data_IF_755053195972
#
_entry.id   IF_755053195972
#
_cell.length_a   1.000
_cell.length_b   1.000
_cell.length_c   1.000
_cell.angle_alpha   90.00
_cell.angle_beta   90.00
_cell.angle_gamma   90.00
#
_symmetry.space_group_name_H-M   'P 1'
#
loop_
_entity.id
_entity.type
_entity.pdbx_description
1 polymer ?
#
# COMPACT_ATOMS: atom_id res chain seq x y z
N UNK A 1 28.64 -14.17 7.31
CA UNK A 1 28.34 -13.16 8.15
C UNK A 1 27.52 -12.56 8.04
N UNK A 2 26.56 -11.99 8.83
CA UNK A 2 25.08 -10.86 8.70
C UNK A 2 25.72 -9.54 8.20
N UNK A 3 24.60 -8.43 8.14
CA UNK A 3 24.79 -7.44 8.02
C UNK A 3 25.26 -6.83 9.24
N UNK A 4 24.54 -7.00 10.58
CA UNK A 4 24.91 -6.48 11.90
C UNK A 4 26.41 -7.14 12.29
N UNK A 5 26.68 -8.16 12.08
CA UNK A 5 28.24 -8.63 12.50
C UNK A 5 29.10 -7.83 11.53
N UNK A 6 29.00 -7.88 10.53
CA UNK A 6 29.63 -6.71 9.64
C UNK A 6 29.89 -5.15 9.85
N UNK A 7 29.08 -4.78 10.56
CA UNK A 7 28.84 -3.53 11.31
C UNK A 7 29.75 -3.54 12.76
N UNK A 8 29.74 -4.14 13.54
CA UNK A 8 29.96 -4.36 14.91
C UNK A 8 28.65 -3.97 15.13
N UNK A 9 27.45 -4.23 15.12
CA UNK A 9 25.82 -3.70 15.61
C UNK A 9 25.44 -4.73 16.18
N UNK A 10 25.12 -4.64 17.75
CA UNK A 10 23.91 -5.39 18.60
C UNK A 10 22.80 -5.64 18.30
N UNK A 11 21.53 -6.46 18.29
CA UNK A 11 20.32 -6.31 18.53
C UNK A 11 19.81 -5.38 18.94
N UNK A 12 20.44 -5.02 20.48
CA UNK A 12 19.72 -4.21 21.06
C UNK A 12 19.95 -2.81 20.69
N UNK A 13 21.22 -2.81 20.55
CA UNK A 13 21.29 -1.12 19.87
C UNK A 13 20.74 -0.85 18.66
N UNK A 14 20.23 -1.69 17.88
CA UNK A 14 19.47 -1.78 16.61
C UNK A 14 18.04 -1.34 17.09
N UNK A 15 17.16 -2.17 18.14
CA UNK A 15 16.15 -1.92 19.01
C UNK A 15 16.06 -0.63 19.46
N UNK A 16 17.61 -0.09 20.44
CA UNK A 16 17.28 1.43 20.87
C UNK A 16 17.32 2.69 19.60
N UNK A 17 17.93 2.02 18.85
CA UNK A 17 17.61 3.39 17.83
C UNK A 17 16.23 3.32 16.99
N UNK A 18 15.74 2.37 16.62
CA UNK A 18 14.27 1.70 16.46
C UNK A 18 13.42 2.12 17.05
N UNK A 19 13.92 1.76 18.35
CA UNK A 19 12.31 2.51 18.99
C UNK A 19 12.46 4.18 19.73
N UNK A 20 13.67 4.57 19.46
CA UNK A 20 13.78 6.01 20.25
C UNK A 20 13.89 7.47 18.67
N UNK A 21 13.19 6.39 17.75
CA UNK A 21 13.60 7.03 15.71
C UNK A 21 11.57 6.59 15.57
N UNK A 22 10.89 7.54 15.73
CA UNK A 22 9.53 7.21 15.04
C UNK A 22 9.97 6.87 13.71
N UNK A 23 10.18 7.82 12.54
CA UNK A 23 10.33 7.97 11.54
C UNK A 23 10.94 6.94 10.70
N UNK A 24 12.45 6.33 11.62
CA UNK A 24 12.82 4.92 10.97
C UNK A 24 12.07 3.64 10.99
N UNK A 25 11.25 3.73 12.44
CA UNK A 25 9.91 2.98 12.47
C UNK A 25 9.36 2.63 11.47
N UNK A 26 8.42 4.38 10.80
CA UNK A 26 7.80 3.81 10.09
C UNK A 26 8.24 3.45 8.60
N UNK A 27 9.55 4.08 8.60
CA UNK A 27 10.17 3.30 6.93
C UNK A 27 10.47 1.54 7.12
N UNK A 28 10.58 1.66 8.28
CA UNK A 28 11.09 0.09 8.48
C UNK A 28 9.77 -1.02 8.57
N UNK A 29 8.57 -0.79 9.33
CA UNK A 29 7.78 -1.49 9.24
C UNK A 29 6.67 -1.39 7.77
N UNK A 30 7.36 -0.18 7.22
CA UNK A 30 6.93 -0.36 5.07
C UNK A 30 8.25 -1.97 4.61
N UNK A 31 8.89 -1.71 4.81
CA UNK A 31 10.01 -2.76 3.98
C UNK A 31 9.18 -4.23 4.80
N UNK A 32 9.19 -4.05 6.39
CA UNK A 32 8.39 -5.53 6.72
C UNK A 32 7.29 -6.15 6.15
N UNK A 33 6.13 -4.74 5.98
CA UNK A 33 5.14 -5.16 5.30
C UNK A 33 4.77 -5.82 3.77
N UNK A 34 6.20 -5.16 3.31
CA UNK A 34 6.72 -6.31 2.00
C UNK A 34 6.93 -7.21 1.63
N UNK A 35 8.47 -7.05 3.01
CA UNK A 35 8.25 -8.75 3.14
C UNK A 35 7.09 -9.74 3.61
N UNK A 36 6.40 -9.04 4.76
CA UNK A 36 5.64 -10.45 4.97
C UNK A 36 4.52 -10.57 4.05
N UNK A 37 3.78 -9.52 3.53
CA UNK A 37 3.07 -9.66 2.06
C UNK A 37 3.14 -11.12 1.26
N UNK A 38 4.45 -10.68 0.61
CA UNK A 38 4.93 -11.63 -0.17
C UNK A 38 5.30 -13.09 0.44
N UNK A 39 5.53 -13.28 1.41
CA UNK A 39 5.18 -14.84 2.41
C UNK A 39 4.25 -15.12 2.56
N UNK A 40 3.12 -14.22 3.10
CA UNK A 40 1.49 -14.78 3.47
C UNK A 40 0.87 -15.04 2.41
N UNK A 41 0.85 -14.24 1.46
CA UNK A 41 -0.21 -14.06 0.39
C UNK A 41 0.70 -14.64 -1.42
N UNK A 42 1.61 -13.49 -1.84
CA UNK A 42 2.01 -13.82 -2.74
C UNK A 42 3.31 -15.10 -2.97
N UNK A 43 3.48 -16.18 -2.24
CA UNK A 43 3.76 -17.17 -2.26
C UNK A 43 2.91 -18.39 -2.82
N UNK A 44 1.94 -17.98 -2.94
CA UNK A 44 1.11 -18.70 -3.47
C UNK A 44 1.00 -19.22 -5.07
N UNK A 45 1.14 -20.53 -5.66
CA UNK A 45 0.89 -20.81 -6.61
C UNK A 45 0.28 -20.73 -8.02
N UNK A 46 -0.56 -19.88 -7.65
CA UNK A 46 -1.30 -19.00 -8.48
C UNK A 46 -0.91 -17.47 -8.95
N UNK A 47 0.17 -17.26 -8.15
CA UNK A 47 1.05 -16.01 -8.56
C UNK A 47 2.15 -16.38 -9.00
N UNK A 48 2.72 -15.52 -9.90
CA UNK A 48 3.57 -16.39 -10.87
C UNK A 48 4.33 -14.64 -11.08
N UNK A 49 5.46 -14.95 -11.70
CA UNK A 49 6.21 -13.95 -11.49
C UNK A 49 6.31 -12.53 -10.74
N UNK A 50 6.29 -12.37 -9.60
CA UNK A 50 6.54 -11.60 -8.77
C UNK A 50 7.95 -11.06 -8.61
N UNK A 51 8.01 -9.49 -8.65
CA UNK A 51 9.12 -8.69 -8.92
C UNK A 51 8.37 -7.27 -7.80
N UNK A 52 9.02 -7.18 -7.45
CA UNK A 52 9.61 -5.78 -6.35
C UNK A 52 10.03 -4.99 -7.30
N UNK A 53 9.51 -3.91 -7.09
CA UNK A 53 9.78 -2.78 -8.14
C UNK A 53 11.19 -2.06 -7.33
N UNK A 54 12.00 -1.46 -8.14
CA UNK A 54 12.64 -0.25 -7.11
C UNK A 54 11.59 1.25 -7.26
N UNK A 55 11.92 1.22 -6.35
CA UNK A 55 11.37 2.70 -5.64
C UNK A 55 12.23 3.94 -6.07
N UNK A 56 13.24 3.78 -6.79
CA UNK A 56 13.62 5.02 -7.35
C UNK A 56 12.90 5.17 -9.07
N UNK A 57 12.26 3.92 -9.24
CA UNK A 57 11.60 3.78 -10.65
C UNK A 57 10.74 4.14 -11.04
N UNK A 58 10.35 5.86 -11.53
CA UNK A 58 9.30 6.53 -11.58
C UNK A 58 8.44 6.16 -13.05
N UNK A 59 8.67 5.42 -13.40
CA UNK A 59 7.91 4.93 -14.58
C UNK A 59 7.07 3.50 -14.12
N UNK A 60 7.27 3.04 -13.37
CA UNK A 60 6.70 1.47 -12.88
C UNK A 60 5.78 2.02 -11.58
N UNK A 61 4.83 1.96 -11.41
CA UNK A 61 3.57 2.12 -10.41
C UNK A 61 3.62 1.01 -9.64
N UNK A 62 3.39 1.31 -8.30
CA UNK A 62 3.12 0.32 -7.24
C UNK A 62 4.92 -0.28 -6.75
N UNK A 63 4.65 -1.28 -5.42
CA UNK A 63 6.01 -1.43 -5.00
C UNK A 63 6.48 -3.22 -5.44
N UNK A 64 4.90 -3.52 -5.97
CA UNK A 64 5.27 -5.12 -6.64
C UNK A 64 4.74 -5.48 -8.11
N UNK A 65 4.91 -5.71 -8.68
CA UNK A 65 4.33 -6.51 -10.28
C UNK A 65 4.26 -7.98 -9.85
N UNK A 66 3.19 -8.31 -10.13
CA UNK A 66 2.97 -10.36 -10.22
C UNK A 66 2.26 -10.29 -11.45
N UNK A 67 1.97 -11.80 -12.22
CA UNK A 67 1.17 -12.19 -12.96
C UNK A 67 0.38 -13.70 -12.33
N UNK A 68 -0.71 -13.26 -12.48
CA UNK A 68 -2.08 -13.73 -12.00
C UNK A 68 -3.10 -13.97 -13.17
N UNK A 69 -2.97 -15.47 -13.28
CA UNK A 69 -4.18 -15.85 -14.86
C UNK A 69 -3.76 -15.14 -15.95
N UNK A 70 -2.05 -15.15 -16.29
CA UNK A 70 -1.40 -14.89 -17.27
C UNK A 70 -1.59 -13.22 -17.47
N UNK A 71 -2.06 -12.48 -16.24
CA UNK A 71 -2.25 -11.09 -16.54
C UNK A 71 -0.86 -10.55 -15.64
N UNK A 72 -0.60 -9.42 -15.97
CA UNK A 72 0.04 -8.57 -14.80
C UNK A 72 -0.28 -7.75 -14.45
N UNK A 73 -0.02 -7.56 -13.07
CA UNK A 73 -0.73 -6.77 -12.25
C UNK A 73 -0.14 -6.10 -10.98
N UNK A 74 -0.34 -4.53 -11.05
CA UNK A 74 1.11 -4.04 -10.14
C UNK A 74 0.63 -3.54 -8.25
N UNK A 75 0.69 -4.08 -7.39
CA UNK A 75 0.27 -3.81 -6.19
C UNK A 75 1.34 -2.62 -5.16
N UNK A 76 0.57 -1.75 -4.94
CA UNK A 76 1.10 -0.70 -3.64
C UNK A 76 0.44 -1.33 -2.67
N UNK A 77 1.91 -1.38 -1.70
CA UNK A 77 1.46 -1.65 -0.25
C UNK A 77 1.56 -0.58 0.73
N UNK A 78 0.93 0.06 1.58
CA UNK A 78 0.99 0.76 2.12
C UNK A 78 0.54 0.46 3.69
N UNK A 79 0.99 1.27 4.81
CA UNK A 79 1.19 0.97 6.64
C UNK A 79 -0.02 1.87 7.71
N UNK A 80 -0.87 1.25 8.03
CA UNK A 80 -1.12 2.23 9.16
C UNK A 80 -0.27 3.40 9.88
N UNK A 81 -1.13 4.52 10.14
CA UNK A 81 -0.34 5.17 10.96
C UNK A 81 -0.48 5.21 12.53
N UNK A 82 0.66 4.73 12.81
CA UNK A 82 0.71 4.24 14.28
C UNK A 82 -0.17 4.96 15.49
N UNK A 83 -0.04 6.52 15.04
CA UNK A 83 -0.54 7.34 16.08
C UNK A 83 -2.28 7.53 15.49
N UNK A 84 -2.98 7.35 14.66
CA UNK A 84 -4.05 7.41 13.86
C UNK A 84 -5.35 5.92 14.94
N UNK A 85 -4.62 5.05 15.16
CA UNK A 85 -5.01 3.56 15.39
C UNK A 85 -5.74 3.81 17.29
N UNK A 86 -6.87 3.49 16.87
CA UNK A 86 -7.62 3.51 17.86
C UNK A 86 -8.36 2.00 18.04
N UNK A 87 -8.67 1.53 19.87
CA UNK A 87 -9.43 0.44 20.17
C UNK A 87 -10.61 1.07 20.57
N UNK A 88 -11.86 0.28 19.15
CA UNK A 88 -13.34 0.68 19.66
C UNK A 88 -13.73 -0.33 20.13
N UNK A 89 -15.18 -0.50 20.75
CA UNK A 89 -15.89 -1.65 21.62
C UNK A 89 -15.74 -2.68 20.19
N UNK A 90 -16.33 -2.47 19.33
CA UNK A 90 -15.82 -3.03 17.92
C UNK A 90 -14.84 -3.84 17.31
N UNK A 91 -13.46 -3.00 18.00
CA UNK A 91 -12.25 -3.97 17.15
C UNK A 91 -11.30 -2.35 17.33
N UNK A 92 -11.13 -2.38 16.14
CA UNK A 92 -10.02 -1.32 15.80
C UNK A 92 -10.48 -0.34 14.60
N UNK A 93 -9.94 1.03 14.49
CA UNK A 93 -9.68 1.97 13.49
C UNK A 93 -9.02 2.87 13.81
N UNK A 94 -8.84 3.29 12.61
CA UNK A 94 -7.30 4.17 11.78
C UNK A 94 -7.34 4.65 10.90
N UNK A 95 -6.00 5.26 9.87
CA UNK A 95 -5.93 5.51 9.17
C UNK A 95 -4.58 4.96 8.40
N UNK A 96 -4.66 5.17 7.48
CA UNK A 96 -2.97 4.61 6.40
C UNK A 96 -2.63 5.90 5.30
N UNK A 97 -2.23 6.71 4.72
CA UNK A 97 -1.65 6.98 3.94
C UNK A 97 -1.50 6.33 2.59
N UNK A 98 -2.15 7.28 1.10
CA UNK A 98 -1.99 6.49 -0.20
C UNK A 98 -1.48 7.29 -1.18
N UNK A 99 -0.40 7.85 -1.25
CA UNK A 99 0.22 9.20 -1.36
C UNK A 99 1.26 8.37 -2.15
N UNK A 100 2.08 9.56 -2.92
CA UNK A 100 3.20 9.38 -3.32
C UNK A 100 3.98 10.31 -2.27
N UNK A 101 5.48 9.90 -2.19
CA UNK A 101 6.08 10.42 -1.22
C UNK A 101 6.22 11.59 -1.57
N UNK A 102 6.64 12.47 -2.98
CA UNK A 102 7.01 13.93 -3.30
C UNK A 102 5.87 14.46 -3.92
N UNK A 103 5.63 15.35 -4.42
CA UNK A 103 4.85 16.27 -5.11
C UNK A 103 5.77 16.22 -6.37
N UNK A 104 4.95 15.46 -7.94
CA UNK A 104 5.49 15.47 -8.47
C UNK A 104 4.32 15.70 -9.89
N UNK A 105 4.40 15.77 -11.07
CA UNK A 105 3.57 15.78 -11.71
C UNK A 105 2.66 14.84 -12.09
N UNK A 106 1.19 14.60 -12.41
CA UNK A 106 0.73 13.56 -12.41
C UNK A 106 -0.08 13.74 -13.96
N UNK A 107 -0.20 12.96 -14.88
CA UNK A 107 -1.11 13.10 -16.37
C UNK A 107 -2.10 12.28 -15.82
N UNK A 108 -3.26 13.10 -15.64
CA UNK A 108 -4.68 12.48 -15.68
C UNK A 108 -5.18 11.78 -17.32
N UNK A 109 -6.54 11.30 -16.89
CA UNK A 109 -6.88 10.67 -18.44
C UNK A 109 -7.41 11.24 -19.20
N UNK A 110 -7.78 12.39 -19.15
CA UNK A 110 -8.06 13.40 -19.98
C UNK A 110 -7.07 14.41 -20.55
N UNK A 111 -6.10 13.82 -20.61
CA UNK A 111 -4.68 14.50 -20.58
C UNK A 111 -4.17 15.81 -20.02
N UNK A 112 -4.87 16.18 -18.63
CA UNK A 112 -4.46 16.91 -18.11
C UNK A 112 -3.05 16.47 -17.04
N UNK A 113 -2.32 17.49 -17.26
CA UNK A 113 -1.14 17.28 -15.72
C UNK A 113 -0.90 18.03 -14.55
N UNK A 114 -1.31 17.46 -13.44
CA UNK A 114 -1.63 18.18 -12.11
C UNK A 114 -0.50 18.02 -11.22
N UNK A 115 0.26 19.03 -10.59
CA UNK A 115 1.13 19.09 -9.93
C UNK A 115 0.98 18.30 -8.27
N UNK A 116 0.96 17.24 -7.70
CA UNK A 116 0.54 16.72 -6.46
C UNK A 116 1.25 15.61 -6.15
N UNK A 117 0.65 15.39 -4.70
CA UNK A 117 1.07 14.03 -4.05
C UNK A 117 -0.20 12.99 -4.00
N UNK A 118 -1.40 13.20 -4.56
CA UNK A 118 -2.35 12.04 -4.70
C UNK A 118 -2.14 11.44 -6.07
N UNK A 119 -2.37 9.95 -5.79
CA UNK A 119 -1.99 8.85 -6.53
C UNK A 119 -3.13 9.08 -7.82
N UNK A 120 -2.81 8.60 -8.82
CA UNK A 120 -4.17 8.47 -9.78
C UNK A 120 -4.96 6.99 -9.81
N UNK A 121 -6.22 7.41 -9.97
CA UNK A 121 -6.83 6.45 -10.08
C UNK A 121 -6.24 5.21 -11.29
N UNK A 122 -6.71 4.07 -11.25
CA UNK A 122 -5.96 3.07 -12.13
C UNK A 122 -4.40 2.87 -12.16
N UNK A 123 -3.73 4.03 -11.57
CA UNK A 123 -2.16 3.95 -11.41
C UNK A 123 -1.95 2.86 -11.32
N UNK A 124 -1.98 1.92 -10.25
CA UNK A 124 -2.33 0.72 -9.62
C UNK A 124 -3.10 -0.43 -9.29
N UNK A 125 -3.17 -1.55 -9.72
CA UNK A 125 -4.37 -2.36 -9.81
C UNK A 125 -4.79 -3.02 -8.12
N UNK A 126 -4.19 -3.01 -7.40
CA UNK A 126 -4.15 -3.89 -6.04
C UNK A 126 -3.86 -2.50 -5.16
N UNK A 127 -4.49 -2.44 -3.55
CA UNK A 127 -3.47 -1.81 -2.88
C UNK A 127 -3.95 -3.07 -1.52
N UNK A 128 -2.62 -2.62 -0.76
CA UNK A 128 -2.57 -3.71 0.49
C UNK A 128 -2.06 -2.68 1.42
N UNK A 129 -2.84 -2.97 2.62
CA UNK A 129 -2.62 -2.50 3.39
C UNK A 129 -2.17 -3.06 4.84
N UNK A 130 -1.33 -2.89 5.43
CA UNK A 130 -0.77 -3.44 6.38
C UNK A 130 -1.51 -3.16 8.04
N UNK A 131 -2.06 -3.98 8.70
CA UNK A 131 -3.02 -3.92 9.35
C UNK A 131 -2.27 -4.47 10.80
N UNK A 132 -0.66 -4.52 11.14
CA UNK A 132 0.25 -4.90 12.16
C UNK A 132 -0.45 -3.90 13.41
N UNK A 133 -0.57 -2.64 13.33
CA UNK A 133 -0.88 -2.03 14.26
C UNK A 133 -2.40 -2.40 15.32
N UNK A 134 -2.99 -3.13 14.46
CA UNK A 134 -4.08 -3.28 14.55
C UNK A 134 -4.15 -4.88 15.46
N UNK A 135 -3.45 -4.73 16.74
CA UNK A 135 -3.79 -6.01 17.62
C UNK A 135 -2.42 -6.98 17.66
N UNK A 136 -1.17 -5.83 17.04
CA UNK A 136 0.29 -6.57 16.81
C UNK A 136 -0.12 -8.06 16.09
N UNK A 137 -0.58 -8.15 14.94
CA UNK A 137 -0.92 -9.73 13.99
C UNK A 137 -0.69 -9.16 12.72
N UNK A 138 0.57 -9.67 11.89
CA UNK A 138 0.67 -9.89 10.53
C UNK A 138 -0.85 -10.04 9.76
N UNK A 139 -1.17 -8.92 9.24
CA UNK A 139 -2.69 -9.07 8.73
C UNK A 139 -2.53 -8.30 7.69
N UNK A 140 -3.09 -8.32 6.65
CA UNK A 140 -3.41 -7.29 5.14
C UNK A 140 -4.73 -7.16 4.86
N UNK A 141 -5.28 -5.83 4.67
CA UNK A 141 -6.68 -5.40 3.89
C UNK A 141 -5.99 -5.31 2.72
N UNK A 142 -7.00 -5.45 1.39
CA UNK A 142 -7.05 -5.59 0.19
C UNK A 142 -7.91 -4.81 -0.78
N UNK A 143 -7.80 -3.86 -1.29
CA UNK A 143 -9.25 -3.32 -2.54
C UNK A 143 -8.43 -3.25 -3.85
N UNK A 144 -9.17 -3.27 -4.51
CA UNK A 144 -8.89 -2.56 -5.60
C UNK A 144 -9.11 -0.76 -6.05
N UNK A 145 -7.95 -0.47 -6.69
CA UNK A 145 -7.73 1.04 -7.07
C UNK A 145 -9.01 1.70 -6.86
N UNK A 146 -9.14 1.35 -8.02
CA UNK A 146 -10.84 1.98 -8.55
C UNK A 146 -12.04 2.24 -7.86
N UNK A 147 -11.52 1.22 -6.43
CA UNK A 147 -12.69 1.39 -5.75
C UNK A 147 -12.53 2.46 -4.00
N UNK A 148 -11.43 2.85 -4.49
CA UNK A 148 -11.06 3.66 -3.45
C UNK A 148 -11.18 4.88 -3.11
N UNK A 149 -11.91 5.46 -2.06
CA UNK A 149 -11.98 7.17 -2.29
C UNK A 149 -11.32 8.17 -2.96
N UNK A 150 -12.30 8.91 -3.82
CA UNK A 150 -11.52 10.38 -4.44
C UNK A 150 -11.05 11.39 -3.52
N UNK A 151 -9.81 12.00 -3.64
CA UNK A 151 -9.58 13.25 -3.21
C UNK A 151 -10.91 14.08 -3.30
N UNK A 152 -11.28 14.91 -1.83
CA UNK A 152 -12.14 15.78 -2.14
C UNK A 152 -12.01 17.56 -1.68
N UNK A 153 -10.11 17.32 -1.98
CA UNK A 153 -9.11 18.40 -1.95
C UNK A 153 -10.03 19.57 -2.81
N UNK A 154 -10.50 21.13 -2.07
CA UNK A 154 -11.13 22.10 -2.85
C UNK A 154 -9.89 22.70 -3.77
N UNK A 155 -8.89 22.05 -3.93
CA UNK A 155 -7.45 22.74 -4.41
C UNK A 155 -7.74 22.17 -6.40
N UNK A 156 -8.15 20.89 -6.20
CA UNK A 156 -8.61 20.32 -7.53
C UNK A 156 -10.04 20.60 -8.18
N UNK A 157 -10.37 20.76 -9.37
CA UNK A 157 -11.44 20.43 -9.86
C UNK A 157 -12.66 19.72 -9.85
N UNK A 158 -13.56 19.81 -9.51
CA UNK A 158 -14.35 18.12 -9.97
C UNK A 158 -13.84 17.16 -10.80
N UNK A 159 -13.25 17.54 -11.81
CA UNK A 159 -13.04 16.94 -13.05
C UNK A 159 -11.62 15.69 -12.52
N UNK A 160 -10.38 17.04 -12.38
CA UNK A 160 -9.80 16.30 -11.71
C UNK A 160 -9.96 15.14 -10.11
N UNK A 161 -10.36 15.80 -9.57
CA UNK A 161 -11.20 15.01 -8.19
C UNK A 161 -11.39 13.52 -8.36
N UNK A 162 -12.40 13.34 -9.88
CA UNK A 162 -12.60 11.85 -10.31
C UNK A 162 -11.48 11.38 -10.52
N UNK A 163 -10.04 11.66 -10.79
CA UNK A 163 -8.85 11.11 -11.62
C UNK A 163 -8.05 10.64 -10.21
N UNK A 164 -8.27 11.54 -8.87
CA UNK A 164 -6.89 11.38 -7.90
C UNK A 164 -7.66 10.94 -6.74
N UNK A 165 -6.69 10.03 -6.30
CA UNK A 165 -6.86 9.13 -4.72
C UNK A 165 -7.01 10.04 -3.62
N UNK A 166 -7.70 10.06 -2.55
CA UNK A 166 -7.57 10.78 -1.54
C UNK A 166 -6.36 9.99 -1.09
N UNK A 167 -5.15 11.07 -0.43
CA UNK A 167 -4.14 11.16 0.03
C UNK A 167 -3.99 10.39 1.62
N UNK A 168 -5.31 10.52 2.44
CA UNK A 168 -5.56 9.94 3.85
C UNK A 168 -6.56 8.52 3.92
N UNK A 169 -6.49 7.53 4.12
CA UNK A 169 -8.10 7.09 3.94
C UNK A 169 -8.03 5.85 5.24
N UNK A 170 -9.76 5.92 5.68
CA UNK A 170 -9.73 5.10 7.13
C UNK A 170 -9.76 3.74 6.82
N UNK A 171 -9.81 3.28 7.47
CA UNK A 171 -9.95 1.65 7.66
C UNK A 171 -10.28 1.56 9.04
N UNK A 172 -10.95 -0.30 9.29
CA UNK A 172 -11.60 -0.64 10.93
C UNK A 172 -10.92 -1.88 10.77
N UNK A 173 -11.01 -2.82 12.00
CA UNK A 173 -11.10 -3.78 12.05
C UNK A 173 -12.42 -4.23 12.91
N UNK A 174 -13.26 -4.95 12.43
CA UNK A 174 -13.44 -5.83 11.32
C UNK A 174 -13.79 -5.05 9.94
N UNK A 175 -13.33 -5.33 8.75
CA UNK A 175 -13.27 -5.00 7.71
C UNK A 175 -14.67 -4.75 7.28
N UNK A 176 -14.45 -3.17 6.51
CA UNK A 176 -15.21 -3.02 5.28
C UNK A 176 -15.08 -2.55 4.30
N UNK A 177 -15.89 -2.37 3.42
CA UNK A 177 -15.82 -2.20 2.04
C UNK A 177 -15.48 -1.13 1.61
N UNK A 178 -14.29 -0.91 0.65
CA UNK A 178 -13.52 -1.84 -0.37
C UNK A 178 -13.30 -2.81 -0.12
N UNK A 179 -13.11 -2.98 1.31
CA UNK A 179 -11.34 -3.44 2.03
C UNK A 179 -11.79 -5.21 1.82
N UNK A 180 -10.76 -5.68 2.26
CA UNK A 180 -10.84 -7.23 2.33
C UNK A 180 -10.21 -8.24 2.91
N UNK A 181 -9.92 -9.37 3.34
CA UNK A 181 -8.81 -9.78 4.50
C UNK A 181 -7.82 -10.50 3.30
N UNK A 182 -8.29 -11.15 1.92
CA UNK A 182 -7.62 -11.76 1.22
C UNK A 182 -7.61 -10.92 -0.68
N UNK A 183 -6.78 -11.84 -1.14
CA UNK A 183 -6.67 -10.58 -2.26
C UNK A 183 -7.33 -11.37 -3.41
N UNK A 184 -7.67 -13.05 -3.41
CA UNK A 184 -7.87 -13.49 -4.81
C UNK A 184 -9.27 -13.19 -5.02
N UNK A 185 -9.83 -12.97 -4.84
CA UNK A 185 -11.23 -12.17 -4.99
C UNK A 185 -11.41 -11.34 -6.33
N UNK A 186 -10.03 -10.36 -5.38
CA UNK A 186 -10.03 -8.84 -6.24
C UNK A 186 -9.13 -9.29 -7.13
N UNK A 187 -8.32 -10.03 -7.25
CA UNK A 187 -7.41 -10.49 -8.12
C UNK A 187 -8.04 -11.13 -9.44
N UNK A 188 -9.16 -11.81 -9.41
CA UNK A 188 -9.89 -12.61 -10.23
C UNK A 188 -10.72 -11.56 -10.79
N UNK A 189 -11.20 -10.73 -10.20
CA UNK A 189 -11.94 -9.40 -10.74
C UNK A 189 -10.58 -8.34 -11.73
N UNK A 190 -9.68 -8.08 -11.36
CA UNK A 190 -8.83 -7.23 -11.68
C UNK A 190 -8.83 -7.69 -13.31
N UNK A 191 -8.11 -9.55 -13.08
CA UNK A 191 -8.26 -10.67 -14.21
C UNK A 191 -9.07 -10.91 -15.36
N UNK A 192 -10.11 -10.76 -14.70
CA UNK A 192 -11.38 -10.31 -15.47
C UNK A 192 -11.60 -9.13 -16.40
N UNK A 193 -11.52 -8.09 -16.37
CA UNK A 193 -11.27 -6.69 -16.63
C UNK A 193 -10.15 -6.51 -17.64
N UNK A 194 -9.14 -7.13 -17.58
CA UNK A 194 -8.27 -6.88 -18.43
C UNK A 194 -8.10 -7.30 -19.64
N UNK A 195 -8.56 -8.49 -19.21
CA UNK A 195 -9.24 -9.59 -20.56
C UNK A 195 -10.49 -9.24 -21.46
N UNK A 196 -11.02 -8.63 -21.25
CA UNK A 196 -12.16 -8.25 -22.16
C UNK A 196 -11.50 -6.62 -22.64
#
# INVERSE_FOLDING_TARGET
MGILENWDVTIEELNEIIATRPSLRGILIGFLAEYKISKLWFSDKRITDLIRYDNHDRQRHGDFGLTYRGVRISVQVKSLQTVSVQKTPKGYTGTFQCDASDRRPARLPNGDVVETTCLVVGGFDLLAVNLFEFGQKWRFAFARNEDLPRTTHAKYTPEQQRHLLATSMRISWPLQAPFRDEPFILLDEIARTRRR
#
